data_IF_289696438510
#
_entry.id   IF_289696438510
#
_cell.length_a   1.000
_cell.length_b   1.000
_cell.length_c   1.000
_cell.angle_alpha   90.00
_cell.angle_beta   90.00
_cell.angle_gamma   90.00
#
_symmetry.space_group_name_H-M   'P 1'
#
loop_
_entity.id
_entity.type
_entity.pdbx_description
1 polymer ?
#
# COMPACT_ATOMS: atom_id res chain seq x y z
N UNK A 1 -55.38 1.91 45.95
CA UNK A 1 -56.19 3.66 45.65
C UNK A 1 -55.82 4.56 45.94
N UNK A 2 -55.14 5.26 44.81
CA UNK A 2 -54.88 7.22 45.16
C UNK A 2 -56.08 7.79 46.60
N UNK A 3 -57.51 7.52 46.75
CA UNK A 3 -58.07 8.08 47.53
C UNK A 3 -58.34 7.67 48.90
N UNK A 4 -57.48 6.54 49.29
CA UNK A 4 -57.17 5.66 50.66
C UNK A 4 -55.80 6.28 50.59
N UNK A 5 -55.06 7.08 49.76
CA UNK A 5 -53.61 7.46 50.47
C UNK A 5 -53.98 9.23 51.44
N UNK A 6 -54.77 9.40 49.78
CA UNK A 6 -55.00 11.23 50.19
C UNK A 6 -56.57 11.12 51.03
N UNK A 7 -56.56 10.88 52.56
CA UNK A 7 -57.68 10.45 52.97
C UNK A 7 -58.65 11.88 53.07
N UNK A 8 -58.11 12.95 52.93
CA UNK A 8 -58.75 14.33 52.63
C UNK A 8 -59.95 14.65 51.68
N UNK A 9 -59.30 13.72 50.59
CA UNK A 9 -60.19 13.13 49.05
C UNK A 9 -61.09 12.54 48.97
N UNK A 10 -61.03 11.51 50.14
CA UNK A 10 -62.45 10.95 50.20
C UNK A 10 -64.22 11.32 49.98
N UNK A 11 -63.84 12.16 50.94
CA UNK A 11 -65.50 13.25 50.68
C UNK A 11 -65.52 13.78 48.62
N UNK A 12 -64.72 13.17 48.23
CA UNK A 12 -65.11 13.90 46.93
C UNK A 12 -64.36 13.01 45.85
N UNK A 13 -64.89 11.63 45.84
CA UNK A 13 -63.83 11.21 45.07
C UNK A 13 -63.55 11.55 43.32
N UNK A 14 -64.80 12.11 42.89
CA UNK A 14 -64.78 12.90 41.37
C UNK A 14 -63.62 13.77 41.38
N UNK A 15 -63.04 14.43 41.98
CA UNK A 15 -61.99 15.12 42.59
C UNK A 15 -60.77 14.55 42.42
N UNK A 16 -60.44 13.28 43.23
CA UNK A 16 -59.51 12.48 43.78
C UNK A 16 -59.17 11.67 42.12
N UNK A 17 -60.18 11.33 41.73
CA UNK A 17 -60.09 10.53 40.44
C UNK A 17 -59.14 11.34 38.73
N UNK A 18 -59.82 13.01 39.23
CA UNK A 18 -59.18 13.91 38.45
C UNK A 18 -57.69 14.00 38.82
N UNK A 19 -57.49 14.26 39.79
CA UNK A 19 -56.43 14.41 40.44
C UNK A 19 -55.06 13.12 40.18
N UNK A 20 -55.53 11.79 40.58
CA UNK A 20 -54.60 10.82 40.00
C UNK A 20 -54.33 10.78 38.55
N UNK A 21 -55.65 10.86 38.08
CA UNK A 21 -55.58 11.20 36.19
C UNK A 21 -54.77 12.17 35.74
N UNK A 22 -54.40 13.51 36.42
CA UNK A 22 -53.74 14.53 36.08
C UNK A 22 -52.42 14.18 36.51
N UNK A 23 -52.12 13.39 37.44
CA UNK A 23 -50.93 13.23 38.36
C UNK A 23 -49.85 11.89 37.13
N UNK A 24 -50.51 11.37 37.12
CA UNK A 24 -49.92 9.93 35.88
C UNK A 24 -50.04 10.58 34.45
N UNK A 25 -50.80 11.31 34.13
CA UNK A 25 -50.81 11.89 32.55
C UNK A 25 -49.36 12.75 32.35
N UNK A 26 -49.21 14.11 33.56
CA UNK A 26 -48.09 14.83 33.86
C UNK A 26 -46.73 14.18 34.12
N UNK A 27 -46.81 13.09 34.52
CA UNK A 27 -45.45 11.78 35.10
C UNK A 27 -45.63 11.24 33.45
N UNK A 28 -46.44 10.78 32.64
CA UNK A 28 -46.44 10.17 31.35
C UNK A 28 -45.80 10.84 30.67
N UNK A 29 -45.90 12.37 30.47
CA UNK A 29 -45.98 13.24 29.70
C UNK A 29 -44.22 13.93 30.04
N UNK A 30 -44.07 13.95 31.16
CA UNK A 30 -42.61 14.43 31.62
C UNK A 30 -41.85 13.07 31.20
N UNK A 31 -41.93 12.33 31.77
CA UNK A 31 -40.98 10.92 31.25
C UNK A 31 -40.67 10.48 29.78
N UNK A 32 -41.92 10.71 28.66
CA UNK A 32 -42.18 10.50 27.46
C UNK A 32 -40.71 12.32 26.98
N UNK A 33 -40.99 13.49 27.28
CA UNK A 33 -39.98 14.26 26.87
C UNK A 33 -38.62 14.09 27.21
N UNK A 34 -38.38 13.63 28.45
CA UNK A 34 -37.08 13.17 29.00
C UNK A 34 -36.55 12.36 28.15
N UNK A 35 -37.25 11.42 27.73
CA UNK A 35 -36.56 10.07 27.04
C UNK A 35 -36.49 10.61 25.44
N UNK A 36 -37.79 11.43 24.89
CA UNK A 36 -37.29 12.17 23.58
C UNK A 36 -35.53 13.18 23.32
N UNK A 37 -35.75 13.75 24.56
CA UNK A 37 -34.51 14.46 25.26
C UNK A 37 -33.14 13.86 25.29
N UNK A 38 -33.16 12.45 25.78
CA UNK A 38 -32.06 11.92 26.10
C UNK A 38 -32.09 10.75 24.48
N UNK A 39 -33.00 10.84 23.27
CA UNK A 39 -32.62 10.15 21.81
C UNK A 39 -32.38 11.09 21.56
N UNK A 40 -32.43 12.52 21.35
CA UNK A 40 -31.92 13.98 20.62
C UNK A 40 -30.72 14.09 21.46
N UNK A 41 -30.05 14.11 22.39
CA UNK A 41 -29.06 14.55 23.29
C UNK A 41 -27.54 13.41 22.36
N UNK A 42 -26.80 14.43 21.75
CA UNK A 42 -25.93 13.10 21.24
C UNK A 42 -26.30 12.88 20.06
N UNK A 43 -27.08 12.73 19.29
CA UNK A 43 -27.90 12.21 18.53
C UNK A 43 -28.10 10.99 18.43
N UNK A 44 -28.63 10.11 19.44
CA UNK A 44 -28.46 8.59 19.96
C UNK A 44 -29.13 7.78 18.76
N UNK A 45 -30.36 7.89 18.34
CA UNK A 45 -30.93 7.60 17.15
C UNK A 45 -30.00 7.22 16.48
N UNK A 46 -29.26 8.58 16.08
CA UNK A 46 -28.52 7.68 14.19
C UNK A 46 -27.67 6.68 14.97
N UNK A 47 -26.87 7.09 16.25
CA UNK A 47 -25.75 6.09 16.58
C UNK A 47 -26.44 4.43 17.07
N UNK A 48 -27.43 4.70 17.12
CA UNK A 48 -28.22 3.17 16.97
C UNK A 48 -28.48 3.01 15.67
N UNK A 49 -28.99 3.47 15.30
CA UNK A 49 -29.59 3.14 13.70
C UNK A 49 -27.93 2.56 13.24
N UNK A 50 -26.43 3.28 12.87
CA UNK A 50 -25.05 2.81 12.33
C UNK A 50 -24.92 1.35 13.26
N UNK A 51 -25.55 1.33 14.44
CA UNK A 51 -24.68 -0.02 15.15
C UNK A 51 -25.70 -0.78 14.53
N UNK A 52 -27.13 -1.07 14.27
CA UNK A 52 -28.02 -2.19 13.95
C UNK A 52 -27.49 -2.24 12.45
N UNK A 53 -27.12 -1.23 11.56
CA UNK A 53 -26.54 -1.31 10.18
C UNK A 53 -25.23 -2.43 10.09
N UNK A 54 -24.09 -1.86 11.21
CA UNK A 54 -22.89 -2.97 11.69
C UNK A 54 -23.57 -4.72 11.94
N UNK A 55 -24.66 -4.34 12.84
CA UNK A 55 -25.17 -6.07 13.36
C UNK A 55 -25.50 -6.87 12.31
N UNK A 56 -25.96 -6.30 11.21
CA UNK A 56 -26.76 -6.85 10.22
C UNK A 56 -25.57 -7.07 9.42
N UNK A 57 -24.89 -6.66 8.93
CA UNK A 57 -23.72 -6.90 8.13
C UNK A 57 -22.79 -7.80 8.43
N UNK A 58 -22.50 -7.73 10.14
CA UNK A 58 -21.52 -8.81 10.47
C UNK A 58 -22.15 -10.16 10.63
N UNK A 59 -23.59 -10.27 10.35
CA UNK A 59 -24.83 -11.38 11.06
C UNK A 59 -24.12 -12.81 9.96
N UNK A 60 -22.75 -12.98 9.55
CA UNK A 60 -22.55 -14.05 9.06
C UNK A 60 -21.16 -14.97 9.45
N UNK A 61 -20.66 -14.21 10.54
CA UNK A 61 -19.26 -14.08 11.35
C UNK A 61 -20.27 -14.60 12.37
N UNK A 62 -19.72 -16.12 12.99
CA UNK A 62 -20.08 -16.84 13.81
C UNK A 62 -18.48 -17.08 14.82
N UNK A 63 -17.65 -16.43 14.65
CA UNK A 63 -16.39 -15.81 15.29
C UNK A 63 -16.62 -15.05 16.24
N UNK A 64 -15.55 -14.73 17.58
CA UNK A 64 -15.93 -13.96 18.30
C UNK A 64 -15.09 -12.47 17.65
N UNK A 65 -15.86 -11.54 17.30
CA UNK A 65 -15.26 -10.45 17.18
C UNK A 65 -14.14 -9.75 17.88
N UNK A 66 -12.90 -9.23 18.11
CA UNK A 66 -11.98 -9.04 18.04
C UNK A 66 -11.66 -8.30 19.41
N UNK A 67 -11.13 -7.83 19.78
CA UNK A 67 -11.33 -7.08 21.34
C UNK A 67 -10.08 -6.31 21.73
N UNK A 68 -9.79 -4.98 22.20
CA UNK A 68 -9.08 -4.72 22.05
C UNK A 68 -7.89 -5.17 23.93
N UNK A 69 -6.63 -5.18 23.34
CA UNK A 69 -6.29 -6.29 24.64
C UNK A 69 -5.54 -5.19 25.88
N UNK A 70 -6.42 -4.05 25.89
CA UNK A 70 -5.76 -3.25 26.55
C UNK A 70 -4.51 -2.48 27.06
N UNK A 71 -3.53 -3.02 25.83
CA UNK A 71 -2.26 -2.43 25.43
C UNK A 71 -2.73 -1.96 23.90
N UNK A 72 -2.43 -0.84 24.28
CA UNK A 72 -1.94 0.57 22.79
C UNK A 72 -1.76 0.19 22.08
N UNK A 73 -0.24 -0.16 22.29
CA UNK A 73 1.12 -0.54 21.22
C UNK A 73 0.08 -1.95 20.28
N UNK A 74 -0.43 -2.49 21.13
CA UNK A 74 -0.83 -3.96 20.29
C UNK A 74 -2.39 -3.60 19.28
N UNK A 75 -3.31 -2.68 19.95
CA UNK A 75 -4.04 -1.83 19.17
C UNK A 75 -4.04 -1.35 18.17
N UNK A 76 -2.72 -0.24 18.08
CA UNK A 76 -2.24 0.92 17.08
C UNK A 76 -1.84 -0.37 15.71
N UNK A 77 -1.20 -1.58 16.38
CA UNK A 77 -0.71 -2.01 15.46
C UNK A 77 -1.51 -2.72 14.27
N UNK A 78 -2.50 -2.97 14.38
CA UNK A 78 -3.81 -3.12 13.32
C UNK A 78 -4.11 -2.28 12.20
N UNK A 79 -4.30 -0.90 12.93
CA UNK A 79 -4.33 0.24 11.98
C UNK A 79 -3.25 0.58 11.22
N UNK A 80 -1.91 0.75 11.92
CA UNK A 80 -0.82 0.82 11.14
C UNK A 80 -0.38 -0.46 10.05
N UNK A 81 -0.93 -1.42 10.35
CA UNK A 81 -0.74 -2.69 9.32
C UNK A 81 -0.92 -2.73 8.16
N UNK A 82 -2.55 -2.49 7.56
CA UNK A 82 -2.98 -1.49 6.61
C UNK A 82 -1.65 -1.05 5.33
N UNK A 83 -2.08 0.11 6.08
CA UNK A 83 -0.93 0.97 5.44
C UNK A 83 0.34 0.64 5.40
N UNK A 84 1.14 -0.04 5.90
CA UNK A 84 2.38 -0.97 6.09
C UNK A 84 2.37 -2.01 4.95
N UNK A 85 0.94 -2.55 5.20
CA UNK A 85 0.52 -3.22 3.67
C UNK A 85 1.03 -3.04 2.42
N UNK A 86 0.23 -1.69 2.46
CA UNK A 86 0.17 -1.17 1.25
C UNK A 86 1.43 -0.51 0.47
N UNK A 87 2.01 0.33 1.41
CA UNK A 87 3.14 0.64 0.93
C UNK A 87 4.73 -0.43 0.72
N UNK A 88 4.55 -1.64 1.51
CA UNK A 88 5.60 -2.62 1.29
C UNK A 88 5.07 -3.24 0.09
N UNK A 89 3.77 -3.85 -0.64
CA UNK A 89 3.70 -4.06 -1.56
C UNK A 89 3.83 -2.87 -2.60
N UNK A 90 3.73 -1.66 -2.59
CA UNK A 90 4.72 -0.40 -3.52
C UNK A 90 5.84 -0.91 -3.46
N UNK A 91 6.31 -1.15 -2.77
CA UNK A 91 7.87 -0.84 -2.64
C UNK A 91 8.45 -1.90 -3.42
N UNK A 92 7.84 -3.43 -3.32
CA UNK A 92 8.08 -4.62 -3.94
C UNK A 92 8.02 -4.58 -4.83
N UNK A 93 7.03 -3.72 -5.85
CA UNK A 93 7.03 -3.20 -7.29
C UNK A 93 7.63 -2.92 -7.73
N UNK A 94 8.29 -1.44 -6.86
CA UNK A 94 9.70 -1.11 -7.81
C UNK A 94 11.00 -1.23 -7.57
N UNK A 95 11.12 -2.33 -6.72
CA UNK A 95 12.40 -3.39 -6.26
C UNK A 95 12.59 -4.06 -7.45
N UNK A 96 11.49 -4.82 -7.59
CA UNK A 96 11.33 -5.83 -9.12
C UNK A 96 12.03 -5.28 -10.16
N UNK A 97 10.34 -4.07 -10.46
CA UNK A 97 11.15 -3.23 -11.92
C UNK A 97 12.70 -2.89 -11.94
N UNK A 98 12.83 -2.25 -10.67
CA UNK A 98 14.81 -1.76 -10.77
C UNK A 98 15.32 -3.43 -11.46
N UNK A 99 15.10 -4.10 -10.51
CA UNK A 99 16.41 -5.24 -10.44
C UNK A 99 16.25 -5.85 -12.06
N UNK A 100 14.55 -6.12 -13.05
CA UNK A 100 14.63 -6.36 -13.90
C UNK A 100 15.52 -5.58 -14.98
N UNK A 101 15.38 -3.99 -14.84
CA UNK A 101 16.39 -3.10 -15.91
C UNK A 101 17.50 -3.29 -15.48
N UNK A 102 17.81 -3.61 -14.12
CA UNK A 102 19.29 -3.67 -13.77
C UNK A 102 20.16 -4.81 -14.20
N UNK A 103 19.20 -6.13 -14.65
CA UNK A 103 19.66 -7.36 -15.16
C UNK A 103 19.77 -7.13 -16.87
N UNK A 104 18.72 -6.05 -17.61
CA UNK A 104 18.83 -5.94 -18.77
C UNK A 104 20.03 -4.89 -19.35
N UNK A 105 20.43 -4.31 -18.16
CA UNK A 105 21.40 -3.23 -18.37
C UNK A 105 22.90 -4.05 -18.32
N UNK A 106 22.99 -5.43 -17.18
CA UNK A 106 24.20 -6.39 -16.99
C UNK A 106 24.74 -6.90 -18.35
N UNK A 107 23.35 -7.48 -18.94
CA UNK A 107 23.55 -8.32 -20.09
C UNK A 107 24.07 -7.16 -21.45
N UNK A 108 23.35 -6.10 -21.55
CA UNK A 108 23.98 -5.10 -22.56
C UNK A 108 25.59 -4.85 -22.38
N UNK A 109 25.90 -4.80 -21.27
CA UNK A 109 27.31 -4.38 -20.63
C UNK A 109 27.93 -5.47 -21.25
N UNK A 110 27.60 -6.66 -20.42
CA UNK A 110 28.33 -7.84 -21.14
C UNK A 110 28.61 -8.11 -22.76
N UNK A 111 27.80 -7.83 -23.32
CA UNK A 111 27.71 -7.73 -24.77
C UNK A 111 28.61 -7.24 -25.28
N UNK A 112 28.40 -5.76 -24.99
CA UNK A 112 29.44 -5.41 -25.36
C UNK A 112 31.19 -5.21 -24.89
N UNK A 113 31.34 -5.26 -23.74
CA UNK A 113 32.52 -5.71 -23.01
C UNK A 113 32.87 -6.97 -23.97
N UNK A 114 32.07 -7.89 -24.57
CA UNK A 114 32.64 -9.31 -25.58
C UNK A 114 33.09 -8.89 -26.91
N UNK A 115 32.06 -7.72 -27.21
CA UNK A 115 32.60 -7.54 -29.24
C UNK A 115 33.82 -5.93 -28.61
N UNK A 116 33.88 -5.89 -27.70
CA UNK A 116 35.25 -4.61 -27.73
C UNK A 116 36.22 -5.73 -27.32
N UNK A 117 36.37 -7.06 -26.87
CA UNK A 117 37.35 -8.08 -26.55
C UNK A 117 37.43 -8.40 -27.98
N UNK A 118 36.75 -9.09 -28.64
CA UNK A 118 36.56 -9.34 -30.25
C UNK A 118 37.65 -8.25 -31.46
N UNK A 119 37.17 -7.40 -30.86
CA UNK A 119 37.78 -6.00 -31.67
C UNK A 119 39.17 -6.21 -31.52
N UNK A 120 38.94 -6.05 -30.45
CA UNK A 120 40.62 -5.61 -29.42
C UNK A 120 41.77 -6.55 -30.06
N UNK A 121 41.41 -7.99 -30.19
CA UNK A 121 41.89 -9.39 -30.94
C UNK A 121 42.04 -9.05 -32.08
N UNK A 122 41.01 -8.73 -32.99
CA UNK A 122 41.28 -8.59 -34.55
C UNK A 122 42.32 -7.41 -34.53
N UNK A 123 42.02 -6.57 -33.73
CA UNK A 123 43.31 -5.06 -34.38
C UNK A 123 44.41 -6.11 -33.41
N UNK A 124 44.68 -6.42 -32.47
CA UNK A 124 46.19 -7.13 -32.45
C UNK A 124 46.42 -7.76 -33.51
N UNK A 125 45.71 -8.99 -33.81
CA UNK A 125 45.97 -9.88 -34.98
C UNK A 125 46.54 -9.50 -36.01
N UNK A 126 45.70 -8.06 -36.82
CA UNK A 126 46.43 -7.63 -37.44
C UNK A 126 47.55 -6.65 -38.01
N UNK A 127 47.75 -6.04 -36.47
CA UNK A 127 48.74 -5.19 -36.04
C UNK A 127 50.22 -6.70 -36.30
N UNK A 128 50.18 -7.26 -35.55
CA UNK A 128 50.93 -8.50 -35.47
C UNK A 128 51.69 -9.30 -36.91
N UNK A 129 50.55 -8.89 -37.90
CA UNK A 129 51.06 -9.56 -39.22
C UNK A 129 51.50 -8.32 -40.08
N UNK A 130 51.18 -7.34 -39.97
CA UNK A 130 51.56 -6.10 -40.83
C UNK A 130 53.30 -6.07 -40.82
N UNK A 131 54.32 -6.35 -39.87
CA UNK A 131 55.46 -5.78 -39.70
C UNK A 131 55.94 -7.09 -40.82
N UNK A 132 55.47 -8.06 -40.68
CA UNK A 132 56.04 -9.16 -41.45
C UNK A 132 55.65 -9.04 -42.81
N UNK A 133 54.81 -8.57 -43.25
CA UNK A 133 54.02 -8.18 -45.05
C UNK A 133 55.36 -6.89 -45.28
N UNK A 134 55.28 -6.00 -44.41
CA UNK A 134 56.14 -4.78 -44.52
C UNK A 134 57.46 -5.22 -44.82
N UNK A 135 58.28 -5.99 -44.23
CA UNK A 135 59.53 -6.22 -43.81
C UNK A 135 59.72 -7.63 -45.66
N UNK A 136 59.09 -8.15 -46.12
CA UNK A 136 59.35 -9.30 -47.02
C UNK A 136 59.17 -7.99 -48.49
N UNK A 137 58.15 -7.08 -47.87
CA UNK A 137 58.13 -6.23 -49.41
C UNK A 137 59.21 -5.06 -49.48
N UNK A 138 59.49 -5.31 -48.28
CA UNK A 138 61.20 -4.16 -48.42
C UNK A 138 62.50 -5.11 -48.77
N UNK A 139 62.25 -6.20 -48.42
CA UNK A 139 63.57 -7.30 -49.34
C UNK A 139 62.90 -7.14 -50.47
N UNK A 140 62.05 -7.72 -51.14
CA UNK A 140 61.46 -7.71 -52.55
C UNK A 140 61.98 -6.10 -53.11
N UNK A 141 61.73 -5.41 -52.91
CA UNK A 141 62.24 -3.69 -53.35
C UNK A 141 63.65 -3.86 -53.59
N UNK A 142 64.12 -4.03 -52.18
CA UNK A 142 66.24 -4.27 -52.46
C UNK A 142 66.45 -5.28 -53.46
N UNK A 143 65.62 -5.94 -53.62
CA UNK A 143 66.06 -7.06 -54.57
C UNK A 143 65.79 -6.50 -56.18
N UNK A 144 64.74 -6.14 -56.50
CA UNK A 144 64.56 -5.35 -57.63
C UNK A 144 65.55 -4.17 -57.94
N UNK A 145 65.70 -3.39 -56.98
CA UNK A 145 66.67 -2.51 -57.30
C UNK A 145 67.86 -2.67 -57.31
N UNK A 146 68.48 -3.66 -56.81
CA UNK A 146 69.89 -4.57 -57.30
C UNK A 146 69.19 -5.11 -58.79
N UNK A 147 68.40 -5.69 -59.19
CA UNK A 147 68.20 -6.22 -60.67
C UNK A 147 68.50 -4.84 -61.98
N UNK A 148 67.86 -3.99 -61.30
CA UNK A 148 67.84 -2.64 -61.87
C UNK A 148 69.13 -2.08 -62.44
N UNK A 149 70.08 -2.01 -61.07
CA UNK A 149 71.29 -1.68 -61.63
C UNK A 149 72.03 -2.35 -62.12
N UNK A 150 71.99 -3.62 -61.98
CA UNK A 150 72.59 -4.68 -62.62
C UNK A 150 72.42 -4.31 -64.19
N UNK A 151 70.98 -4.43 -64.67
CA UNK A 151 70.73 -3.72 -66.06
C UNK A 151 71.46 -2.63 -66.07
N UNK A 152 71.62 -1.46 -65.53
CA UNK A 152 72.01 -0.15 -65.55
C UNK A 152 73.25 -0.47 -66.38
N UNK A 153 74.00 -1.16 -65.58
CA UNK A 153 75.30 -1.08 -65.87
C UNK A 153 76.17 -2.14 -67.04
N UNK A 154 74.93 -2.89 -67.78
CA UNK A 154 75.43 -3.40 -69.31
C UNK A 154 75.60 -2.55 -70.23
#
# INVERSE_FOLDING_TARGET
DFSNILTILKSKPNVAHKLHAAMIKELQDGMNDDLEDLLNEGSLQESLEKVSKLADADSSVQEDAWRPPGNVALHLRSVDAQRIKEESEKLEKQVNELEEENTILMTKISDKRSNILVLHDTITRSLSKTPNAVELLVKRLEQLEKCLKVLDHE
#
